data_IF_030435447911
#
_entry.id   IF_030435447911
#
_cell.length_a   1.000
_cell.length_b   1.000
_cell.length_c   1.000
_cell.angle_alpha   90.00
_cell.angle_beta   90.00
_cell.angle_gamma   90.00
#
_symmetry.space_group_name_H-M   'P 1'
#
loop_
_entity.id
_entity.type
_entity.pdbx_description
1 polymer ?
#
# COMPACT_ATOMS: atom_id res chain seq x y z
N UNK A 1 8.60 6.99 11.42
CA UNK A 1 8.51 5.32 12.04
C UNK A 1 9.95 5.05 12.29
N UNK A 2 11.00 5.55 11.50
CA UNK A 2 12.43 5.16 11.98
C UNK A 2 12.77 6.21 13.35
N UNK A 3 12.39 7.22 13.93
CA UNK A 3 12.27 7.99 14.86
C UNK A 3 11.29 7.32 16.02
N UNK A 4 10.79 6.09 16.30
CA UNK A 4 10.68 5.42 17.12
C UNK A 4 11.25 4.07 17.25
N UNK A 5 12.50 4.05 16.48
CA UNK A 5 13.49 3.01 16.66
C UNK A 5 13.74 2.06 15.53
N UNK A 6 13.07 2.34 14.60
CA UNK A 6 13.98 1.75 13.04
C UNK A 6 14.89 2.16 12.28
N UNK A 7 15.21 0.91 12.12
CA UNK A 7 16.57 1.67 10.92
C UNK A 7 15.81 2.18 9.72
N UNK A 8 14.57 1.81 9.38
CA UNK A 8 14.69 2.11 8.23
C UNK A 8 13.00 1.35 7.66
N UNK A 9 11.93 2.73 7.48
CA UNK A 9 10.87 2.25 7.18
C UNK A 9 10.65 1.10 5.56
N UNK A 10 10.04 -0.18 6.13
CA UNK A 10 9.71 -1.49 5.54
C UNK A 10 11.18 -2.55 6.02
N UNK A 11 11.72 -2.41 7.36
CA UNK A 11 12.40 -3.33 7.86
C UNK A 11 11.01 -4.05 8.66
N UNK A 12 11.49 -5.48 9.29
CA UNK A 12 10.61 -5.91 10.00
C UNK A 12 10.65 -5.27 11.43
N UNK A 13 9.00 -5.21 12.04
CA UNK A 13 8.60 -3.90 12.97
C UNK A 13 7.29 -2.86 12.48
N UNK A 14 8.22 -2.77 11.08
CA UNK A 14 7.68 -1.43 10.83
C UNK A 14 6.14 -1.04 10.33
N UNK A 15 5.51 -2.94 10.84
CA UNK A 15 4.21 -2.84 10.62
C UNK A 15 3.08 -2.83 11.77
N UNK A 16 4.06 -2.85 12.87
CA UNK A 16 3.58 -2.94 14.57
C UNK A 16 3.66 -1.35 14.46
N UNK A 17 4.69 -0.87 14.49
CA UNK A 17 4.93 0.13 14.55
C UNK A 17 4.02 1.38 13.86
N UNK A 18 3.65 1.14 12.56
CA UNK A 18 3.04 2.12 12.01
C UNK A 18 1.83 1.49 12.53
N UNK A 19 1.34 0.29 12.81
CA UNK A 19 0.04 -0.12 13.41
C UNK A 19 -0.20 0.66 15.21
N UNK A 20 0.66 0.60 16.30
CA UNK A 20 0.69 1.51 17.60
C UNK A 20 0.48 2.83 16.71
N UNK A 21 1.11 3.88 16.15
CA UNK A 21 1.43 4.86 15.60
C UNK A 21 -0.53 5.42 15.42
N UNK A 22 -0.49 4.57 14.04
CA UNK A 22 -2.27 4.97 13.24
C UNK A 22 -3.47 4.71 14.46
N UNK A 23 -2.98 3.89 15.31
CA UNK A 23 -3.82 3.48 17.00
C UNK A 23 -3.48 5.36 17.54
N UNK A 24 -2.97 5.48 17.56
CA UNK A 24 -2.79 6.23 18.76
C UNK A 24 -3.29 7.59 18.43
N UNK A 25 -3.21 8.11 16.83
CA UNK A 25 -3.71 9.09 16.50
C UNK A 25 -5.19 9.03 16.08
N UNK A 26 -5.81 7.61 15.46
CA UNK A 26 -7.37 7.78 15.77
C UNK A 26 -7.79 7.74 17.10
N UNK A 27 -7.36 7.39 18.37
CA UNK A 27 -7.73 7.78 19.33
C UNK A 27 -7.33 9.27 19.86
N UNK A 28 -6.28 9.62 19.46
CA UNK A 28 -6.12 11.16 19.60
C UNK A 28 -7.47 12.18 18.94
N UNK A 29 -7.49 11.62 17.65
CA UNK A 29 -9.05 12.15 16.49
C UNK A 29 -10.05 11.88 17.02
N UNK A 30 -10.58 10.66 17.71
CA UNK A 30 -11.79 10.73 18.23
C UNK A 30 -12.23 11.41 19.74
N UNK A 31 -10.93 11.59 20.43
CA UNK A 31 -10.80 12.60 21.40
C UNK A 31 -11.32 13.89 20.74
N UNK A 32 -11.48 14.57 19.81
CA UNK A 32 -11.02 16.03 19.40
C UNK A 32 -12.54 16.18 18.87
N UNK A 33 -13.05 14.99 17.98
CA UNK A 33 -14.17 15.22 17.26
C UNK A 33 -15.53 14.19 17.12
N UNK A 34 -16.95 14.19 17.43
CA UNK A 34 -17.31 13.17 17.04
C UNK A 34 -17.86 12.58 16.08
N UNK A 35 -16.90 13.09 14.78
CA UNK A 35 -17.10 12.81 12.99
C UNK A 35 -15.61 12.53 12.96
N UNK A 36 -15.39 10.95 12.70
CA UNK A 36 -13.99 10.79 12.40
C UNK A 36 -14.23 10.37 10.87
N UNK A 37 -13.83 10.49 9.62
CA UNK A 37 -13.84 10.16 8.67
C UNK A 37 -13.13 8.97 8.29
N UNK A 38 -13.15 7.61 7.28
CA UNK A 38 -12.81 6.81 6.93
C UNK A 38 -11.17 6.70 6.60
N UNK A 39 -10.70 7.79 6.03
CA UNK A 39 -9.33 8.21 5.77
C UNK A 39 -8.37 8.86 6.97
N UNK A 40 -8.91 8.80 8.25
CA UNK A 40 -8.29 9.24 9.43
C UNK A 40 -7.52 8.27 9.92
N UNK A 41 -6.05 8.25 9.34
CA UNK A 41 -5.17 7.27 9.89
C UNK A 41 -3.48 8.28 9.45
N UNK A 42 -2.67 7.30 9.40
CA UNK A 42 -0.84 7.50 8.77
C UNK A 42 -1.03 7.24 6.91
N UNK A 43 -0.75 8.00 6.00
CA UNK A 43 -0.98 7.82 5.20
C UNK A 43 0.47 7.54 3.88
N UNK A 44 0.38 6.61 3.13
CA UNK A 44 1.49 5.97 2.58
C UNK A 44 2.26 6.29 1.50
N UNK A 45 2.21 7.27 1.00
CA UNK A 45 2.40 7.74 -0.58
C UNK A 45 3.44 7.71 -1.02
N UNK A 46 4.06 6.80 -2.01
CA UNK A 46 5.56 6.24 -2.10
C UNK A 46 6.52 7.40 -2.54
N UNK A 47 5.59 8.40 -3.90
CA UNK A 47 6.03 9.53 -3.98
C UNK A 47 5.88 11.00 -3.58
N UNK A 48 5.40 11.38 -2.45
CA UNK A 48 4.59 12.47 -1.69
C UNK A 48 6.14 12.40 -0.25
N UNK A 49 6.53 10.95 0.15
CA UNK A 49 7.47 11.00 1.18
C UNK A 49 8.96 11.22 1.17
N UNK A 50 9.64 12.04 1.28
CA UNK A 50 11.12 11.46 1.05
C UNK A 50 11.83 10.48 1.57
N UNK A 51 11.35 10.20 3.11
CA UNK A 51 11.64 8.78 3.76
C UNK A 51 11.40 7.75 3.20
N UNK A 52 10.04 7.70 2.45
CA UNK A 52 10.04 6.50 1.73
C UNK A 52 10.41 5.97 0.44
N UNK A 53 10.47 6.99 -0.21
CA UNK A 53 11.50 7.31 -1.48
C UNK A 53 13.14 6.87 -1.30
N UNK A 54 13.40 7.15 -0.06
CA UNK A 54 14.62 6.66 0.11
C UNK A 54 14.85 5.29 0.76
N UNK A 55 13.67 4.70 1.05
CA UNK A 55 13.59 3.20 1.58
C UNK A 55 13.24 2.52 0.37
N UNK A 56 12.51 2.83 -0.63
CA UNK A 56 12.62 2.08 -1.87
C UNK A 56 13.72 1.95 -2.44
N UNK A 57 14.08 3.19 -2.72
CA UNK A 57 16.32 3.29 -3.33
C UNK A 57 16.72 2.61 -2.74
N UNK A 58 16.75 2.27 -1.42
CA UNK A 58 17.79 1.20 -0.85
C UNK A 58 17.33 -0.34 -1.16
N UNK A 59 16.05 -0.21 -1.29
CA UNK A 59 15.40 -1.92 -1.30
C UNK A 59 14.68 -2.65 -0.05
N UNK A 60 14.61 -1.73 0.88
CA UNK A 60 13.86 -1.48 2.09
C UNK A 60 12.35 -1.87 2.16
N UNK A 61 12.09 -1.42 1.01
CA UNK A 61 10.48 -1.21 1.44
C UNK A 61 10.25 -1.54 -0.26
N UNK A 62 9.68 -2.67 -0.02
CA UNK A 62 8.93 -3.62 -1.35
C UNK A 62 7.31 -3.51 -1.33
N UNK A 63 7.03 -3.90 -2.77
CA UNK A 63 5.58 -3.77 -2.46
C UNK A 63 4.57 -4.31 -2.06
N UNK A 64 5.09 -5.44 -1.44
CA UNK A 64 4.43 -6.68 -0.54
C UNK A 64 4.61 -6.23 0.90
N UNK A 65 5.45 -5.29 1.40
CA UNK A 65 5.85 -4.74 1.99
C UNK A 65 5.21 -3.39 2.53
N UNK A 66 4.68 -2.89 1.09
CA UNK A 66 3.59 -1.80 1.59
C UNK A 66 2.38 -2.42 1.51
N UNK A 67 1.93 -3.31 1.05
CA UNK A 67 0.38 -4.21 0.93
C UNK A 67 0.55 -4.50 2.84
N UNK A 68 1.42 -5.09 3.09
CA UNK A 68 1.67 -5.63 4.66
C UNK A 68 1.70 -4.25 5.46
N UNK A 69 1.68 -3.59 5.03
CA UNK A 69 1.40 -2.18 6.09
C UNK A 69 -0.23 -1.50 5.81
N UNK A 70 -0.73 -2.06 4.38
CA UNK A 70 -2.14 -1.70 4.30
C UNK A 70 -3.23 -1.92 4.80
N UNK A 71 -2.62 -3.44 5.84
CA UNK A 71 -3.44 -3.97 6.92
C UNK A 71 -3.71 -3.16 8.14
N UNK A 72 -3.01 -2.32 8.21
CA UNK A 72 -3.12 -1.73 9.24
C UNK A 72 -3.17 -0.08 9.15
N UNK A 73 -2.83 0.61 8.01
CA UNK A 73 -3.42 1.79 7.36
C UNK A 73 -4.59 1.93 7.23
N UNK A 74 -4.92 3.09 7.07
CA UNK A 74 -6.49 3.34 6.53
C UNK A 74 -6.39 3.60 4.98
N UNK A 75 -5.63 3.76 3.97
CA UNK A 75 -5.45 4.24 2.45
C UNK A 75 -4.91 3.28 1.70
N UNK A 76 -4.23 2.36 2.06
CA UNK A 76 -4.27 1.49 0.68
C UNK A 76 -2.53 1.38 -0.07
N UNK A 77 -2.37 1.21 -1.53
CA UNK A 77 -1.53 1.31 -1.92
C UNK A 77 -1.68 2.92 -2.72
N UNK A 78 -0.77 3.31 -2.66
CA UNK A 78 -1.01 4.99 -3.06
C UNK A 78 0.07 5.48 -3.70
N UNK A 79 -0.25 6.14 -4.86
CA UNK A 79 1.52 7.08 -5.76
C UNK A 79 2.05 5.99 -5.72
N UNK A 80 1.89 4.70 -6.38
CA UNK A 80 3.11 3.80 -6.76
C UNK A 80 3.13 3.53 -8.36
N UNK A 81 4.52 4.07 -8.47
CA UNK A 81 4.97 3.92 -10.16
C UNK A 81 5.60 2.05 -9.68
N UNK A 82 4.99 1.47 -10.98
CA UNK A 82 5.23 0.39 -11.44
C UNK A 82 5.81 0.24 -12.97
N UNK A 83 6.54 -1.10 -13.34
CA UNK A 83 7.02 -0.97 -14.88
C UNK A 83 6.25 -0.97 -15.64
N UNK A 84 6.14 -0.21 -16.90
CA UNK A 84 4.86 -0.07 -18.28
C UNK A 84 4.48 -1.20 -18.52
N UNK A 85 5.56 -2.50 -18.58
CA UNK A 85 5.59 -3.68 -18.83
C UNK A 85 4.15 -4.47 -18.28
N UNK A 86 4.06 -4.26 -17.37
CA UNK A 86 3.47 -4.70 -15.98
C UNK A 86 1.86 -4.95 -16.56
N UNK A 87 1.76 -6.26 -16.60
CA UNK A 87 0.56 -6.73 -17.29
C UNK A 87 -0.97 -6.56 -16.81
N UNK A 88 -2.25 -6.41 -17.29
CA UNK A 88 -3.41 -5.93 -16.86
C UNK A 88 -4.00 -7.02 -16.06
N UNK A 89 -3.59 -8.53 -16.26
CA UNK A 89 -3.80 -9.62 -14.98
C UNK A 89 -3.04 -9.36 -13.89
N UNK A 90 -1.78 -8.49 -13.86
CA UNK A 90 -1.38 -8.67 -13.00
C UNK A 90 -1.52 -7.08 -11.82
N UNK A 91 -1.76 -6.24 -12.68
CA UNK A 91 -2.17 -5.25 -11.88
C UNK A 91 -3.80 -5.44 -11.61
N UNK A 92 -4.53 -6.25 -12.12
CA UNK A 92 -5.72 -7.00 -11.56
C UNK A 92 -5.72 -7.72 -10.38
N UNK A 93 -4.33 -8.94 -9.84
CA UNK A 93 -4.48 -9.39 -9.10
C UNK A 93 -3.41 -8.56 -7.76
N UNK A 94 -3.04 -7.03 -7.70
CA UNK A 94 -2.89 -6.31 -6.67
C UNK A 94 -3.94 -5.97 -6.27
N UNK A 95 -5.03 -5.42 -7.10
CA UNK A 95 -6.06 -4.80 -6.97
C UNK A 95 -7.27 -5.73 -6.04
N UNK A 96 -7.10 -7.30 -6.39
CA UNK A 96 -8.00 -8.27 -5.37
C UNK A 96 -7.01 -8.37 -4.45
N UNK A 97 -5.83 -8.31 -4.24
CA UNK A 97 -5.29 -8.51 -2.54
C UNK A 97 -5.71 -7.71 -1.76
N UNK A 98 -5.55 -6.27 -2.26
CA UNK A 98 -6.03 -5.22 -1.24
C UNK A 98 -7.59 -5.35 -1.16
N UNK A 99 -8.26 -5.60 -1.97
CA UNK A 99 -9.59 -5.56 -1.81
C UNK A 99 -9.77 -6.98 -0.66
N UNK A 100 -9.20 -7.48 -0.69
CA UNK A 100 -9.28 -8.76 0.19
C UNK A 100 -8.76 -8.14 1.54
N UNK A 101 -7.60 -7.55 1.40
CA UNK A 101 -7.31 -6.87 2.71
C UNK A 101 -8.42 -5.85 3.51
N UNK A 102 -9.08 -4.90 2.78
CA UNK A 102 -10.40 -4.77 2.98
C UNK A 102 -11.27 -4.87 3.34
N UNK A 103 -11.47 -5.94 2.54
CA UNK A 103 -12.72 -6.78 3.04
C UNK A 103 -12.82 -7.61 4.27
N UNK A 104 -11.59 -8.45 4.54
CA UNK A 104 -11.65 -8.96 5.74
C UNK A 104 -11.34 -8.26 7.04
N UNK A 105 -10.57 -6.99 6.86
CA UNK A 105 -10.33 -6.28 8.05
C UNK A 105 -11.64 -5.28 7.78
N UNK A 106 -12.85 -5.19 7.67
CA UNK A 106 -14.32 -4.13 7.69
C UNK A 106 -13.04 -2.80 7.19
N UNK A 107 -12.16 -2.43 6.88
CA UNK A 107 -11.68 -1.02 6.02
C UNK A 107 -11.96 -0.89 5.06
N UNK A 108 -11.77 0.39 4.28
CA UNK A 108 -11.77 0.69 3.38
C UNK A 108 -10.29 1.20 2.95
N UNK A 109 -9.81 0.51 1.42
CA UNK A 109 -8.82 0.84 0.99
C UNK A 109 -8.83 0.89 -0.64
N UNK A 110 -7.51 1.26 -0.72
CA UNK A 110 -7.69 1.90 -2.39
C UNK A 110 -6.88 1.29 -2.99
N UNK A 111 -6.30 1.22 -4.26
CA UNK A 111 -5.28 0.92 -5.15
C UNK A 111 -4.53 2.31 -6.44
N UNK A 112 -3.86 2.76 -5.84
CA UNK A 112 -3.71 3.78 -7.30
C UNK A 112 -1.92 3.57 -7.83
N UNK A 113 -1.94 2.46 -8.44
CA UNK A 113 -0.81 1.65 -9.13
C UNK A 113 -0.59 2.34 -10.75
N UNK A 114 0.71 3.17 -10.91
CA UNK A 114 0.70 4.09 -12.28
C UNK A 114 1.83 3.46 -12.96
N UNK A 115 1.52 2.62 -13.89
CA UNK A 115 1.94 1.85 -15.05
C UNK A 115 3.15 3.10 -15.89
N UNK A 116 4.15 2.88 -15.79
CA UNK A 116 5.21 4.10 -16.85
C UNK A 116 5.61 3.40 -17.81
N UNK A 117 4.66 3.89 -19.27
CA UNK A 117 5.20 3.15 -20.65
C UNK A 117 6.74 3.50 -20.88
N UNK A 118 7.47 2.30 -21.19
CA UNK A 118 8.70 2.84 -21.60
C UNK A 118 9.62 2.52 -20.20
N UNK A 119 9.69 2.58 -19.12
CA UNK A 119 10.25 2.68 -18.02
C UNK A 119 9.94 1.16 -17.47
N UNK A 120 11.54 1.17 -16.49
CA UNK A 120 11.31 -0.23 -15.91
C UNK A 120 12.30 -0.20 -14.16
N UNK A 121 12.17 -1.21 -13.79
CA UNK A 121 13.19 -0.94 -12.77
C UNK A 121 13.84 -0.32 -12.69
N UNK A 122 14.68 0.26 -11.40
CA UNK A 122 15.11 1.52 -11.70
C UNK A 122 15.80 2.82 -12.03
N UNK A 123 14.90 2.93 -12.67
CA UNK A 123 14.36 4.40 -13.28
C UNK A 123 12.84 4.96 -12.07
N UNK A 124 13.17 6.48 -12.75
CA UNK A 124 12.19 7.05 -11.82
C UNK A 124 11.10 7.76 -12.70
N UNK A 125 10.40 8.03 -12.08
CA UNK A 125 8.83 9.21 -12.54
C UNK A 125 8.87 10.29 -12.44
N UNK A 126 8.76 11.36 -12.98
CA UNK A 126 8.81 13.14 -11.97
C UNK A 126 7.22 13.50 -12.67
N UNK A 127 6.13 13.56 -12.06
CA UNK A 127 4.96 13.57 -11.74
C UNK A 127 4.43 15.46 -11.74
N UNK A 128 5.83 15.99 -11.38
CA UNK A 128 5.50 17.63 -11.09
C UNK A 128 4.86 17.96 -9.99
N UNK A 129 5.10 19.06 -9.53
CA UNK A 129 3.90 19.69 -8.61
C UNK A 129 4.27 19.39 -6.96
N UNK A 130 3.07 19.53 -6.71
CA UNK A 130 2.89 18.19 -5.33
C UNK A 130 2.86 17.06 -5.58
N UNK A 131 3.02 16.04 -6.28
CA UNK A 131 2.60 14.81 -6.73
C UNK A 131 4.47 13.76 -6.79
N UNK A 132 5.09 15.33 -6.53
CA UNK A 132 6.83 14.46 -6.17
C UNK A 132 7.00 13.95 -7.73
N UNK A 133 8.03 12.77 -7.16
CA UNK A 133 9.26 11.69 -8.00
C UNK A 133 8.33 10.41 -7.45
N UNK A 134 8.29 9.40 -7.82
CA UNK A 134 8.97 8.16 -7.42
C UNK A 134 9.44 7.03 -8.26
N UNK A 135 10.55 6.20 -7.36
CA UNK A 135 11.08 5.44 -8.16
C UNK A 135 10.30 4.38 -9.03
N UNK A 136 10.43 3.37 -9.69
CA UNK A 136 9.73 2.51 -10.36
C UNK A 136 10.07 1.17 -9.15
N UNK A 137 9.28 0.79 -8.45
CA UNK A 137 8.98 -0.35 -7.83
C UNK A 137 8.93 -1.80 -8.45
N UNK A 138 9.88 -3.06 -8.15
CA UNK A 138 9.47 -4.46 -8.73
C UNK A 138 8.16 -5.08 -8.34
N UNK A 139 7.49 -5.39 -9.92
CA UNK A 139 6.21 -6.25 -9.34
C UNK A 139 6.92 -7.44 -9.68
N UNK A 140 5.61 -8.82 -8.64
CA UNK A 140 6.65 -9.85 -9.01
C UNK A 140 5.94 -10.51 -10.35
N UNK A 141 6.85 -11.22 -11.33
CA UNK A 141 7.04 -11.95 -12.57
C UNK A 141 6.05 -13.38 -12.63
N UNK A 142 5.76 -13.72 -11.50
CA UNK A 142 4.95 -14.51 -11.82
C UNK A 142 3.20 -14.49 -11.86
N UNK A 143 2.76 -15.30 -13.19
CA UNK A 143 1.77 -14.89 -13.85
C UNK A 143 0.08 -15.45 -12.52
N UNK A 144 -0.48 -14.19 -12.28
CA UNK A 144 -1.79 -14.56 -12.05
C UNK A 144 -3.14 -14.62 -13.18
N UNK A 145 -2.84 -14.82 -14.87
CA UNK A 145 -3.74 -14.75 -15.43
C UNK A 145 -5.01 -15.79 -15.64
N UNK A 146 -4.29 -16.87 -14.91
CA UNK A 146 -5.25 -17.75 -14.31
C UNK A 146 -6.32 -17.72 -13.51
N UNK A 147 -5.67 -16.99 -12.61
CA UNK A 147 -6.70 -16.67 -11.37
C UNK A 147 -7.73 -15.25 -12.12
N UNK A 148 -7.47 -14.09 -12.79
CA UNK A 148 -8.16 -13.00 -12.91
C UNK A 148 -9.26 -13.90 -13.85
N UNK A 149 -8.51 -14.99 -14.92
CA UNK A 149 -9.80 -15.32 -15.69
C UNK A 149 -10.65 -15.89 -15.51
N UNK A 150 -10.58 -16.22 -14.33
CA UNK A 150 -11.73 -17.15 -13.51
C UNK A 150 -13.03 -16.29 -13.48
N UNK A 151 -13.00 -15.21 -13.76
CA UNK A 151 -13.78 -14.33 -13.14
C UNK A 151 -14.76 -13.99 -11.82
N UNK A 152 -16.42 -14.21 -11.74
CA UNK A 152 -17.50 -14.06 -10.97
C UNK A 152 -17.20 -13.40 -9.69
N UNK A 153 -17.94 -14.22 -8.61
CA UNK A 153 -17.65 -13.31 -7.53
C UNK A 153 -16.95 -13.86 -6.53
N UNK A 154 -16.18 -12.84 -5.35
CA UNK A 154 -15.40 -13.54 -4.39
C UNK A 154 -16.64 -13.86 -3.16
N UNK A 155 -16.95 -14.55 -2.42
CA UNK A 155 -17.85 -14.83 -1.45
C UNK A 155 -17.65 -14.17 -0.47
N UNK A 156 -18.75 -13.40 0.38
CA UNK A 156 -18.25 -12.89 1.16
C UNK A 156 -17.46 -13.55 2.62
N UNK A 157 -16.66 -12.89 3.54
CA UNK A 157 -16.08 -13.73 4.87
C UNK A 157 -16.73 -14.18 5.62
N UNK A 158 -16.86 -15.19 6.37
CA UNK A 158 -17.66 -15.55 7.68
C UNK A 158 -16.68 -14.78 8.57
N UNK A 159 -17.66 -14.00 9.60
CA UNK A 159 -17.41 -12.97 10.46
C UNK A 159 -17.41 -13.46 11.68
N UNK A 160 -18.08 -14.88 11.95
CA UNK A 160 -18.38 -15.49 13.03
C UNK A 160 -18.07 -16.51 14.13
N UNK A 161 -16.86 -16.85 12.95
CA UNK A 161 -15.76 -17.95 13.59
C UNK A 161 -14.45 -16.76 13.51
N UNK A 162 -14.11 -16.37 14.36
CA UNK A 162 -12.89 -15.50 14.26
C UNK A 162 -11.73 -16.39 15.23
N UNK A 163 -10.76 -16.82 15.18
CA UNK A 163 -9.75 -17.72 16.07
C UNK A 163 -9.52 -16.39 17.13
#
# INVERSE_FOLDING_TARGET
LEEIGLESTGCPGTTATLAMLNDAVKKGGLMASSYVGGLSGAFIPVSEDAGMIAAVERGCLTLEKLEAMTCVCSVGLDMIAIPGDTTASTISAIIADEAAIGMINNKTTAVRLIPVPGKGVGDTVEFGGLLGYAPIIPVNNFSAEKFISRGGRIPAPVRSLTN
#
